data_IF_862579919057
#
_entry.id   IF_862579919057
#
_cell.length_a   1.000
_cell.length_b   1.000
_cell.length_c   1.000
_cell.angle_alpha   90.00
_cell.angle_beta   90.00
_cell.angle_gamma   90.00
#
_symmetry.space_group_name_H-M   'P 1'
#
loop_
_entity.id
_entity.type
_entity.pdbx_description
1 polymer ?
#
# COMPACT_ATOMS: atom_id res chain seq x y z
N UNK A 1 -15.14 12.97 31.78
CA UNK A 1 -15.11 12.21 31.41
C UNK A 1 -15.00 12.01 29.57
N UNK A 2 -14.15 12.07 28.62
CA UNK A 2 -14.25 12.36 27.30
C UNK A 2 -14.75 10.56 27.16
N UNK A 3 -15.90 10.39 26.70
CA UNK A 3 -16.23 9.01 25.75
C UNK A 3 -15.43 8.82 24.80
N UNK A 4 -14.64 7.88 24.64
CA UNK A 4 -13.78 7.67 23.71
C UNK A 4 -14.83 7.02 22.45
N UNK A 5 -14.75 7.33 21.55
CA UNK A 5 -15.59 7.18 19.82
C UNK A 5 -15.37 5.55 20.10
N UNK A 6 -16.50 5.04 19.78
CA UNK A 6 -16.49 3.47 19.33
C UNK A 6 -15.26 3.23 18.57
N UNK A 7 -14.52 2.09 19.12
CA UNK A 7 -13.79 1.38 18.34
C UNK A 7 -14.13 0.72 16.83
N UNK A 8 -13.98 0.96 15.63
CA UNK A 8 -14.64 0.88 14.34
C UNK A 8 -14.30 -0.46 13.77
N UNK A 9 -14.80 -1.13 13.66
CA UNK A 9 -14.64 -2.52 13.41
C UNK A 9 -13.09 -2.68 12.36
N UNK A 10 -12.23 -3.93 12.36
CA UNK A 10 -11.07 -3.42 11.19
C UNK A 10 -11.57 -3.26 9.93
N UNK A 11 -10.87 -2.82 9.18
CA UNK A 11 -11.13 -2.39 7.78
C UNK A 11 -10.20 -3.65 6.65
N UNK A 12 -11.41 -4.00 6.11
CA UNK A 12 -10.82 -5.05 4.93
C UNK A 12 -10.92 -4.51 3.83
N UNK A 13 -9.45 -4.73 3.31
CA UNK A 13 -9.72 -4.72 1.30
C UNK A 13 -9.83 -5.54 0.99
N UNK A 14 -11.57 -5.55 0.26
CA UNK A 14 -12.30 -6.62 -0.46
C UNK A 14 -11.45 -6.18 -1.99
N UNK A 15 -11.85 -6.86 -2.99
CA UNK A 15 -11.50 -7.53 -4.37
C UNK A 15 -11.52 -5.89 -5.35
N UNK A 16 -12.16 -5.07 -4.77
CA UNK A 16 -12.90 -3.43 -5.44
C UNK A 16 -11.73 -2.62 -5.01
N UNK A 17 -11.50 -2.75 -3.57
CA UNK A 17 -10.86 -1.55 -2.62
C UNK A 17 -9.45 -2.13 -2.75
N UNK A 18 -8.94 -3.36 -2.52
CA UNK A 18 -7.93 -3.60 -2.86
C UNK A 18 -7.13 -3.06 -4.89
N UNK A 19 -8.11 -3.67 -5.47
CA UNK A 19 -7.51 -3.22 -6.93
C UNK A 19 -7.21 -1.48 -6.94
N UNK A 20 -8.65 -0.94 -6.27
CA UNK A 20 -8.55 0.74 -6.07
C UNK A 20 -6.90 1.38 -5.23
N UNK A 21 -6.60 0.29 -4.21
CA UNK A 21 -5.46 0.61 -3.53
C UNK A 21 -3.85 0.19 -4.44
N UNK A 22 -3.64 -0.44 -5.16
CA UNK A 22 -3.03 -0.96 -5.98
C UNK A 22 -2.90 -0.05 -7.30
N UNK A 23 -3.89 0.59 -7.74
CA UNK A 23 -3.95 1.70 -8.40
C UNK A 23 -3.67 2.90 -8.10
N UNK A 24 -3.96 3.46 -6.92
CA UNK A 24 -3.13 4.57 -6.47
C UNK A 24 -2.19 4.68 -6.22
N UNK A 25 -1.49 3.74 -5.45
CA UNK A 25 0.08 3.60 -5.70
C UNK A 25 0.60 3.66 -6.84
N UNK A 26 0.18 2.80 -7.62
CA UNK A 26 0.87 2.86 -9.23
C UNK A 26 1.00 4.85 -9.70
N UNK A 27 -0.60 4.95 -9.84
CA UNK A 27 -0.51 6.43 -10.31
C UNK A 27 0.18 7.63 -9.70
N UNK A 28 0.38 7.42 -7.57
CA UNK A 28 1.22 7.83 -7.22
C UNK A 28 2.92 8.17 -7.84
N UNK A 29 3.03 6.44 -7.83
CA UNK A 29 4.83 6.27 -8.39
C UNK A 29 4.89 7.20 -9.28
N UNK A 30 3.75 7.09 -10.78
CA UNK A 30 4.15 7.93 -12.19
C UNK A 30 4.00 9.30 -11.59
N UNK A 31 3.11 9.45 -10.80
CA UNK A 31 3.36 11.11 -10.46
C UNK A 31 4.37 11.69 -10.06
N UNK A 32 5.41 11.44 -9.43
CA UNK A 32 6.00 11.11 -7.99
C UNK A 32 7.46 11.01 -8.98
N UNK A 33 7.83 10.08 -10.13
CA UNK A 33 8.61 9.70 -10.68
C UNK A 33 9.44 8.70 -10.07
N UNK A 34 8.83 7.58 -9.15
CA UNK A 34 9.01 6.62 -8.75
C UNK A 34 9.52 5.06 -9.04
N UNK A 35 9.53 4.46 -9.34
CA UNK A 35 9.34 3.17 -9.93
C UNK A 35 9.13 2.39 -8.67
N UNK A 36 7.89 1.82 -8.87
CA UNK A 36 6.98 0.42 -8.35
C UNK A 36 7.66 -0.50 -8.74
N UNK A 37 8.09 -1.49 -7.75
CA UNK A 37 8.93 -2.79 -8.57
C UNK A 37 8.13 -3.78 -8.11
N UNK A 38 7.29 -3.94 -7.00
CA UNK A 38 6.25 -4.82 -6.97
C UNK A 38 5.73 -4.45 -5.46
N UNK A 39 3.83 -4.80 -5.63
CA UNK A 39 3.00 -4.70 -4.49
C UNK A 39 2.01 -6.07 -4.25
N UNK A 40 1.76 -5.99 -3.18
CA UNK A 40 0.50 -6.97 -2.69
C UNK A 40 0.10 -6.08 -1.67
N UNK A 41 -1.24 -6.52 -2.55
CA UNK A 41 -1.98 -5.64 -1.54
C UNK A 41 -3.18 -6.78 -1.41
N UNK A 42 -3.14 -6.99 0.04
CA UNK A 42 -4.01 -8.22 1.30
C UNK A 42 -5.38 -7.61 1.67
N UNK A 43 -6.49 -8.71 2.23
CA UNK A 43 -7.37 -8.30 2.59
C UNK A 43 -7.19 -6.83 3.96
N UNK A 44 -6.12 -7.05 4.89
CA UNK A 44 -5.43 -6.46 6.33
C UNK A 44 -4.41 -5.87 5.83
N UNK A 45 -3.27 -6.17 4.69
CA UNK A 45 -2.03 -5.75 4.83
C UNK A 45 -1.53 -5.07 3.20
N UNK A 46 -0.55 -3.96 3.11
CA UNK A 46 -0.25 -3.72 1.92
C UNK A 46 1.42 -3.60 2.05
N UNK A 47 2.13 -4.69 1.08
CA UNK A 47 3.25 -4.29 1.17
C UNK A 47 3.81 -4.04 -0.94
N UNK A 48 4.78 -2.99 -0.87
CA UNK A 48 5.66 -2.40 -1.68
C UNK A 48 6.82 -2.74 -1.71
N UNK A 49 7.53 -2.61 -2.60
CA UNK A 49 9.40 -2.80 -3.22
C UNK A 49 9.10 -1.25 -4.17
N UNK A 50 10.01 -0.29 -4.10
CA UNK A 50 9.92 0.96 -4.66
C UNK A 50 11.14 1.42 -4.72
N UNK A 51 11.40 1.94 -5.67
CA UNK A 51 12.84 2.79 -5.88
C UNK A 51 12.00 4.54 -6.08
N UNK A 52 12.95 4.87 -4.93
CA UNK A 52 12.35 6.49 -5.05
C UNK A 52 13.84 7.42 -4.31
N UNK A 53 13.63 8.86 -4.84
CA UNK A 53 14.21 9.66 -4.51
C UNK A 53 13.41 10.36 -3.63
N UNK A 54 13.21 9.51 -2.09
CA UNK A 54 12.55 10.16 -1.02
C UNK A 54 12.70 9.32 0.18
N UNK A 55 12.29 9.62 1.60
CA UNK A 55 11.98 8.83 3.15
C UNK A 55 10.75 8.15 2.88
N UNK A 56 11.41 6.40 3.42
CA UNK A 56 9.99 5.74 3.51
C UNK A 56 9.18 6.00 3.51
N UNK A 57 9.34 7.20 5.14
CA UNK A 57 8.25 7.14 5.70
C UNK A 57 7.32 8.90 4.76
N UNK A 58 7.96 8.89 4.05
CA UNK A 58 7.12 10.02 2.69
C UNK A 58 6.31 9.06 2.10
N UNK A 59 6.97 7.64 1.49
CA UNK A 59 6.85 7.00 0.34
C UNK A 59 5.23 6.33 1.08
N UNK A 60 5.25 6.39 2.20
CA UNK A 60 4.30 5.55 2.83
C UNK A 60 3.68 6.65 3.01
N UNK A 61 3.23 7.56 3.03
CA UNK A 61 2.45 8.41 3.74
C UNK A 61 2.01 8.91 2.65
N UNK A 62 2.49 8.94 1.30
CA UNK A 62 1.56 9.14 0.04
C UNK A 62 0.83 8.14 -0.25
N UNK A 63 1.29 7.14 -0.35
CA UNK A 63 0.34 5.88 -0.64
C UNK A 63 -0.95 5.93 0.34
N UNK A 64 -0.57 6.30 1.65
CA UNK A 64 -1.85 6.31 2.39
C UNK A 64 -2.79 7.34 1.90
N UNK A 65 -2.34 8.32 1.50
CA UNK A 65 -3.02 9.97 1.24
C UNK A 65 -3.71 9.31 0.35
N UNK A 66 -3.07 8.88 -0.46
CA UNK A 66 -3.42 8.63 -2.56
C UNK A 66 -4.60 8.05 -2.50
N UNK A 67 -4.23 6.57 -1.74
CA UNK A 67 -5.05 5.54 -1.68
C UNK A 67 -6.61 5.66 -0.72
N UNK A 68 -6.13 6.26 0.10
CA UNK A 68 -7.48 7.25 1.27
C UNK A 68 -8.51 7.97 0.14
N UNK A 69 -7.75 8.85 -0.67
CA UNK A 69 -8.64 9.46 -1.91
C UNK A 69 -9.54 9.27 -3.05
N UNK A 70 -8.90 8.23 -3.29
CA UNK A 70 -9.61 6.93 -3.92
C UNK A 70 -10.57 6.04 -3.88
N UNK A 71 -10.30 5.60 -2.50
CA UNK A 71 -11.22 4.56 -2.27
C UNK A 71 -12.60 5.62 -1.29
N UNK A 72 -12.45 7.21 -0.95
CA UNK A 72 -13.62 8.22 -0.72
C UNK A 72 -14.14 8.29 -2.16
N UNK A 73 -14.10 8.23 -3.14
CA UNK A 73 -14.51 8.75 -4.58
C UNK A 73 -15.67 7.64 -4.76
N UNK A 74 -14.48 6.20 -4.20
CA UNK A 74 -15.83 5.18 -4.72
C UNK A 74 -16.99 4.96 -4.09
N UNK A 75 -17.11 6.24 -2.93
CA UNK A 75 -18.21 5.76 -2.05
C UNK A 75 -18.73 4.74 -1.54
N UNK A 76 -17.85 3.80 -0.94
CA UNK A 76 -18.32 2.64 -0.29
C UNK A 76 -18.27 2.59 1.06
N UNK A 77 -17.40 3.37 1.29
CA UNK A 77 -17.16 3.40 2.56
C UNK A 77 -18.14 4.59 3.46
N UNK A 78 -18.62 4.29 4.98
CA UNK A 78 -18.82 5.32 5.65
C UNK A 78 -17.78 6.78 5.90
N UNK A 79 -18.29 7.91 6.02
CA UNK A 79 -17.46 8.91 6.19
C UNK A 79 -16.58 8.91 7.59
N UNK A 80 -15.58 9.37 7.91
CA UNK A 80 -14.66 8.87 8.30
C UNK A 80 -14.03 7.84 8.84
N UNK A 81 -14.23 6.84 7.76
CA UNK A 81 -13.58 5.30 8.21
C UNK A 81 -12.14 5.50 8.04
N UNK A 82 -11.56 4.68 9.34
CA UNK A 82 -10.36 4.50 9.40
C UNK A 82 -9.74 3.69 9.22
N UNK A 83 -9.11 3.47 7.81
CA UNK A 83 -8.53 2.35 7.08
C UNK A 83 -7.06 2.25 6.82
N UNK A 84 -5.94 2.91 7.76
CA UNK A 84 -5.02 2.77 7.77
C UNK A 84 -4.24 3.39 9.67
N UNK A 85 -3.16 2.03 10.03
CA UNK A 85 -2.63 2.51 11.24
C UNK A 85 -1.68 3.75 11.20
N UNK A 86 -1.48 4.48 11.90
CA UNK A 86 -0.69 5.83 11.77
C UNK A 86 0.49 5.64 11.45
N UNK A 87 1.39 4.02 11.61
CA UNK A 87 2.56 3.80 11.56
C UNK A 87 2.37 2.49 10.69
N UNK A 88 3.52 2.39 10.41
CA UNK A 88 4.02 1.48 9.44
C UNK A 88 5.43 0.83 9.03
N UNK A 89 5.44 -0.43 8.41
CA UNK A 89 7.13 -0.75 8.82
C UNK A 89 7.71 -0.46 7.43
N UNK A 90 9.06 0.49 7.93
CA UNK A 90 9.60 0.85 6.64
C UNK A 90 11.19 0.31 6.51
N UNK A 91 11.68 0.03 6.00
CA UNK A 91 13.02 -0.95 5.37
C UNK A 91 13.83 -0.39 4.32
N UNK A 92 15.12 0.38 4.41
CA UNK A 92 16.14 0.65 3.27
C UNK A 92 16.82 -0.89 2.58
N UNK A 93 16.40 -0.71 1.12
CA UNK A 93 17.09 -2.42 0.72
C UNK A 93 18.55 -1.40 -0.22
N UNK A 94 19.62 -1.37 0.26
CA UNK A 94 20.90 -1.07 -0.25
C UNK A 94 21.45 -1.97 -1.24
N UNK A 95 21.40 -3.35 -1.13
CA UNK A 95 22.10 -4.34 -2.37
C UNK A 95 21.04 -4.72 -3.53
N UNK A 96 21.04 -4.70 -4.55
CA UNK A 96 20.70 -5.74 -5.47
C UNK A 96 19.77 -6.73 -5.27
N UNK A 97 20.88 -7.48 -4.48
CA UNK A 97 20.24 -9.08 -3.94
C UNK A 97 18.93 -8.77 -3.01
N UNK A 98 18.79 -8.09 -1.86
CA UNK A 98 18.27 -7.46 -1.06
C UNK A 98 16.43 -7.16 -2.07
N UNK A 99 16.84 -6.08 -2.49
CA UNK A 99 15.75 -5.76 -3.81
C UNK A 99 15.36 -6.98 -4.09
N UNK A 100 15.69 -7.93 -5.08
CA UNK A 100 15.34 -8.96 -5.65
C UNK A 100 14.70 -9.81 -4.40
N UNK A 101 15.22 -10.16 -3.26
CA UNK A 101 14.87 -10.79 -2.12
C UNK A 101 13.25 -10.20 -1.39
N UNK A 102 13.42 -8.93 -1.44
CA UNK A 102 11.61 -8.34 -1.25
C UNK A 102 10.62 -8.33 -2.05
N UNK A 103 11.20 -8.44 -3.62
CA UNK A 103 10.14 -8.49 -5.13
C UNK A 103 9.90 -10.07 -4.77
N UNK A 104 11.09 -11.39 -4.90
CA UNK A 104 10.03 -12.20 -4.29
C UNK A 104 9.41 -12.47 -2.88
N UNK A 105 9.67 -11.98 -1.61
CA UNK A 105 8.74 -12.10 -0.62
C UNK A 105 7.53 -10.96 -0.63
N UNK A 106 7.44 -10.18 -1.37
CA UNK A 106 6.20 -9.29 -1.70
C UNK A 106 5.35 -10.81 -2.78
N UNK A 107 5.93 -11.05 -4.04
CA UNK A 107 5.04 -11.56 -4.76
C UNK A 107 4.35 -12.82 -4.57
N UNK A 108 5.01 -14.05 -3.85
CA UNK A 108 5.24 -15.19 -3.61
C UNK A 108 4.81 -15.68 -2.06
N UNK A 109 5.56 -14.42 -1.20
CA UNK A 109 5.79 -15.13 -0.08
C UNK A 109 4.42 -14.76 1.01
N UNK A 110 3.30 -14.23 0.60
CA UNK A 110 2.55 -13.47 1.18
C UNK A 110 1.15 -13.95 1.09
N UNK A 111 1.32 -15.32 0.98
CA UNK A 111 0.24 -15.86 0.74
C UNK A 111 -0.63 -16.34 -0.75
N UNK A 112 -2.31 -16.99 -1.40
CA UNK A 112 -2.75 -16.40 -2.16
C UNK A 112 -3.02 -15.60 -3.08
N UNK A 113 -2.39 -15.24 -4.17
CA UNK A 113 -2.41 -13.63 -4.43
C UNK A 113 -4.05 -13.02 -4.69
N UNK A 114 -4.10 -11.91 -3.81
CA UNK A 114 -5.42 -11.16 -4.47
C UNK A 114 -5.00 -10.07 -5.42
N UNK A 115 -4.20 -8.89 -5.25
CA UNK A 115 -4.35 -7.70 -6.02
C UNK A 115 -2.66 -7.58 -5.91
N UNK A 116 -1.92 -8.17 -6.76
CA UNK A 116 -0.85 -7.95 -7.04
C UNK A 116 0.01 -7.42 -8.42
N UNK A 117 1.06 -6.68 -8.16
CA UNK A 117 2.09 -6.08 -9.19
C UNK A 117 3.48 -6.58 -8.96
N UNK A 118 3.82 -6.79 -10.00
CA UNK A 118 5.41 -7.25 -10.26
C UNK A 118 5.84 -6.15 -11.69
N UNK A 119 6.67 -5.49 -11.17
CA UNK A 119 7.46 -4.83 -12.57
C UNK A 119 8.09 -6.09 -13.28
N UNK A 120 7.90 -6.08 -14.75
CA UNK A 120 8.48 -6.91 -15.78
C UNK A 120 10.80 -6.35 -15.21
N UNK A 121 11.90 -7.28 -15.54
CA UNK A 121 12.87 -7.01 -15.07
C UNK A 121 12.71 -5.95 -16.64
N UNK A 122 13.52 -4.67 -16.23
CA UNK A 122 13.86 -3.92 -17.61
C UNK A 122 14.55 -4.19 -18.22
#
# INVERSE_FOLDING_TARGET
MGASAPEQPAYSLDEFRSTAVLEAIRNTCDYRGWNLLAAHVRTNHVHTVVEAEAEPERVMTDFKTYSTRLLNEMKLDEPGRKRWPRHGSTRWLWEPKHVSAAIQYVVEEQGLPMTLFRAEEP
#
